data_IF_075062897722
#
_entry.id   IF_075062897722
#
_cell.length_a   1.000
_cell.length_b   1.000
_cell.length_c   1.000
_cell.angle_alpha   90.00
_cell.angle_beta   90.00
_cell.angle_gamma   90.00
#
_symmetry.space_group_name_H-M   'P 1'
#
loop_
_entity.id
_entity.type
_entity.pdbx_description
1 polymer ?
#
# COMPACT_ATOMS: atom_id res chain seq x y z
N UNK A 1 10.17 -40.96 -60.73
CA UNK A 1 8.98 -40.31 -61.32
C UNK A 1 8.17 -38.52 -60.78
N UNK A 2 8.46 -37.91 -61.88
CA UNK A 2 8.47 -36.66 -61.55
C UNK A 2 7.32 -36.19 -60.80
N UNK A 3 7.64 -35.14 -59.56
CA UNK A 3 6.61 -34.69 -58.74
C UNK A 3 5.26 -34.39 -59.28
N UNK A 4 4.97 -33.74 -60.22
CA UNK A 4 3.96 -33.17 -60.92
C UNK A 4 3.31 -34.37 -61.54
N UNK A 5 3.46 -35.51 -62.22
CA UNK A 5 2.45 -36.33 -61.77
C UNK A 5 1.89 -37.09 -60.51
N UNK A 6 2.66 -37.22 -59.67
CA UNK A 6 2.03 -37.66 -58.48
C UNK A 6 1.16 -36.59 -57.73
N UNK A 7 1.19 -35.11 -58.17
CA UNK A 7 0.34 -34.17 -57.86
C UNK A 7 -1.08 -34.76 -59.08
N UNK A 8 -0.48 -34.97 -60.06
CA UNK A 8 -1.90 -34.76 -60.60
C UNK A 8 -2.74 -35.92 -60.65
N UNK A 9 -2.02 -37.39 -59.72
CA UNK A 9 -2.44 -38.39 -60.16
C UNK A 9 -3.35 -38.23 -58.75
N UNK A 10 -3.15 -37.48 -57.90
CA UNK A 10 -3.71 -36.98 -56.38
C UNK A 10 -4.93 -36.52 -56.46
N UNK A 11 -5.25 -35.16 -57.39
CA UNK A 11 -6.19 -34.23 -57.95
C UNK A 11 -7.32 -35.14 -58.38
N UNK A 12 -7.11 -36.53 -59.42
CA UNK A 12 -7.94 -37.35 -60.44
C UNK A 12 -8.60 -38.34 -59.07
N UNK A 13 -7.69 -38.77 -57.64
CA UNK A 13 -8.35 -39.69 -56.84
C UNK A 13 -9.14 -38.41 -55.70
N UNK A 14 -8.56 -37.58 -55.17
CA UNK A 14 -9.70 -36.12 -54.31
C UNK A 14 -9.19 -35.27 -54.60
N UNK A 15 -10.85 -34.38 -55.36
CA UNK A 15 -10.81 -33.37 -56.34
C UNK A 15 -10.55 -31.69 -55.16
N UNK A 16 -10.98 -32.27 -53.49
CA UNK A 16 -10.55 -31.17 -52.36
C UNK A 16 -9.27 -31.42 -51.74
N UNK A 17 -8.02 -32.15 -52.41
CA UNK A 17 -7.07 -32.04 -51.94
C UNK A 17 -6.18 -30.62 -52.00
N UNK A 18 -6.69 -30.00 -52.42
CA UNK A 18 -5.81 -28.35 -52.83
C UNK A 18 -6.67 -27.39 -52.36
N UNK A 19 -7.59 -27.79 -51.01
CA UNK A 19 -8.60 -26.57 -51.31
C UNK A 19 -8.31 -26.29 -49.30
N UNK A 20 -7.24 -27.59 -49.08
CA UNK A 20 -6.74 -27.50 -47.41
C UNK A 20 -5.46 -27.03 -47.00
N UNK A 21 -5.15 -26.43 -48.24
CA UNK A 21 -3.57 -25.65 -48.38
C UNK A 21 -3.45 -24.13 -48.17
N UNK A 22 -4.84 -23.82 -48.80
CA UNK A 22 -4.96 -22.36 -49.18
C UNK A 22 -6.27 -21.31 -47.76
N UNK A 23 -5.97 -21.86 -47.14
CA UNK A 23 -6.99 -21.09 -45.66
C UNK A 23 -5.72 -21.22 -44.41
N UNK A 24 -5.60 -19.57 -44.39
CA UNK A 24 -4.93 -18.77 -43.61
C UNK A 24 -5.99 -17.80 -43.07
N UNK A 25 -6.78 -18.24 -42.66
CA UNK A 25 -8.27 -17.20 -42.22
C UNK A 25 -8.03 -16.79 -40.79
N UNK A 26 -7.77 -15.60 -40.88
CA UNK A 26 -7.59 -14.80 -39.75
C UNK A 26 -9.01 -14.80 -38.67
N UNK A 27 -8.66 -15.24 -37.79
CA UNK A 27 -9.61 -15.15 -36.80
C UNK A 27 -9.41 -13.92 -35.65
N UNK A 28 -9.54 -12.70 -35.64
CA UNK A 28 -9.69 -11.74 -34.73
C UNK A 28 -10.75 -12.38 -33.83
N UNK A 29 -10.20 -12.48 -32.51
CA UNK A 29 -10.66 -12.66 -30.87
C UNK A 29 -10.23 -11.01 -29.92
N UNK A 30 -11.71 -10.32 -30.62
CA UNK A 30 -11.25 -9.34 -29.67
C UNK A 30 -12.13 -9.65 -28.19
N UNK A 31 -10.68 -10.20 -27.35
CA UNK A 31 -11.03 -10.33 -25.72
C UNK A 31 -11.29 -9.02 -25.05
N UNK A 32 -12.17 -8.66 -24.73
CA UNK A 32 -12.62 -7.34 -23.63
C UNK A 32 -11.55 -6.63 -22.91
N UNK A 33 -11.18 -5.39 -23.22
CA UNK A 33 -10.75 -4.60 -22.14
C UNK A 33 -11.60 -4.40 -20.75
N UNK A 34 -11.73 -4.97 -19.72
CA UNK A 34 -11.82 -4.65 -18.48
C UNK A 34 -11.22 -5.25 -17.23
N UNK A 35 -10.85 -4.56 -16.58
CA UNK A 35 -9.74 -4.64 -15.24
C UNK A 35 -8.52 -5.35 -15.04
N UNK A 36 -7.37 -4.78 -14.27
CA UNK A 36 -6.08 -5.34 -13.66
C UNK A 36 -5.31 -5.16 -14.91
N UNK A 37 -4.68 -3.97 -15.27
CA UNK A 37 -3.29 -3.84 -15.70
C UNK A 37 -3.29 -2.87 -14.47
N UNK A 38 -2.50 -3.38 -12.79
CA UNK A 38 -2.47 -2.40 -11.98
C UNK A 38 -1.05 -2.31 -11.98
N UNK A 39 -0.40 -3.79 -13.07
CA UNK A 39 1.06 -3.44 -13.09
C UNK A 39 1.34 -3.69 -14.77
N UNK A 40 2.30 -2.59 -14.87
CA UNK A 40 2.59 -3.22 -16.52
C UNK A 40 3.59 -4.18 -16.17
N UNK A 41 3.20 -5.75 -17.30
CA UNK A 41 3.57 -6.06 -17.43
C UNK A 41 5.28 -5.50 -18.49
N UNK A 42 5.92 -5.80 -17.26
CA UNK A 42 7.66 -5.36 -17.42
C UNK A 42 8.12 -5.41 -19.01
N UNK A 43 7.96 -4.13 -19.60
CA UNK A 43 8.71 -3.95 -20.71
C UNK A 43 9.92 -5.12 -21.16
N UNK A 44 9.75 -6.38 -21.98
CA UNK A 44 11.01 -7.06 -22.12
C UNK A 44 11.79 -6.16 -22.85
N UNK A 45 13.08 -5.42 -21.83
CA UNK A 45 13.81 -4.44 -22.65
C UNK A 45 15.33 -5.59 -23.22
N UNK A 46 15.88 -5.51 -24.69
CA UNK A 46 16.92 -5.86 -24.96
C UNK A 46 18.04 -5.65 -24.37
N UNK A 47 18.88 -7.20 -23.78
CA UNK A 47 20.18 -6.81 -23.82
C UNK A 47 21.08 -5.43 -24.31
N UNK A 48 20.81 -5.37 -25.23
CA UNK A 48 21.92 -4.16 -26.02
C UNK A 48 21.14 -2.92 -25.58
N UNK A 49 19.89 -2.95 -25.08
CA UNK A 49 19.44 -1.50 -24.86
C UNK A 49 19.85 -1.40 -23.87
N UNK A 50 19.52 -2.78 -22.92
CA UNK A 50 20.17 -2.09 -20.95
C UNK A 50 21.55 -1.97 -20.81
N UNK A 51 22.43 -2.33 -21.59
CA UNK A 51 23.67 -1.63 -21.74
C UNK A 51 23.82 -0.57 -21.91
N UNK A 52 23.17 0.14 -23.52
CA UNK A 52 23.13 1.40 -23.13
C UNK A 52 22.27 2.46 -22.17
N UNK A 53 21.79 2.09 -21.66
CA UNK A 53 20.98 2.81 -20.50
C UNK A 53 21.74 2.05 -18.90
N UNK A 54 22.92 1.64 -19.16
CA UNK A 54 23.69 1.57 -17.55
C UNK A 54 23.99 2.57 -16.94
N UNK A 55 23.41 3.03 -15.73
CA UNK A 55 24.04 4.57 -15.17
C UNK A 55 25.31 4.16 -14.53
N UNK A 56 26.30 5.13 -14.36
CA UNK A 56 27.50 5.18 -14.10
C UNK A 56 27.11 5.17 -12.63
N UNK A 57 28.34 5.13 -12.22
CA UNK A 57 28.56 4.87 -10.26
C UNK A 57 27.99 6.27 -9.73
N UNK A 58 28.56 7.32 -10.62
CA UNK A 58 28.31 8.68 -10.20
C UNK A 58 26.94 8.96 -9.85
N UNK A 59 26.14 9.22 -11.04
CA UNK A 59 24.75 9.15 -11.09
C UNK A 59 23.94 8.42 -10.49
N UNK A 60 24.27 6.94 -10.36
CA UNK A 60 23.51 6.20 -9.08
C UNK A 60 23.63 6.97 -7.87
N UNK A 61 25.35 7.35 -7.33
CA UNK A 61 25.15 8.04 -6.18
C UNK A 61 24.65 9.08 -5.87
N UNK A 62 24.36 10.22 -6.63
CA UNK A 62 23.15 11.14 -6.78
C UNK A 62 22.02 11.05 -6.53
N UNK A 63 21.30 9.83 -7.35
CA UNK A 63 19.99 9.39 -7.43
C UNK A 63 19.53 9.29 -5.47
N UNK A 64 20.97 8.12 -5.10
CA UNK A 64 20.68 8.08 -3.91
C UNK A 64 20.66 8.81 -2.65
N UNK A 65 21.64 10.00 -3.50
CA UNK A 65 21.40 11.06 -2.36
C UNK A 65 20.43 12.13 -2.54
N UNK A 66 19.54 12.57 -3.81
CA UNK A 66 18.27 12.69 -3.60
C UNK A 66 17.00 11.75 -3.15
N UNK A 67 17.17 10.69 -3.21
CA UNK A 67 16.21 9.82 -2.40
C UNK A 67 16.18 9.62 -0.96
N UNK A 68 17.68 9.75 -0.94
CA UNK A 68 17.45 9.77 1.10
C UNK A 68 17.20 11.53 0.94
N UNK A 69 17.68 11.99 0.85
CA UNK A 69 16.83 13.81 0.92
C UNK A 69 15.38 13.97 0.92
N UNK A 70 14.65 13.31 0.15
CA UNK A 70 13.47 13.19 -0.04
C UNK A 70 12.82 12.83 1.00
N UNK A 71 13.65 11.15 1.61
CA UNK A 71 12.95 10.35 2.60
C UNK A 71 12.84 11.24 3.84
N UNK A 72 14.34 11.98 4.40
CA UNK A 72 14.66 12.90 5.03
C UNK A 72 13.27 14.10 4.91
N UNK A 73 13.24 14.99 4.35
CA UNK A 73 12.34 15.96 4.08
C UNK A 73 10.43 15.44 4.74
N UNK A 74 10.35 14.08 3.92
CA UNK A 74 9.17 12.90 4.52
C UNK A 74 8.87 12.36 5.73
N UNK A 75 10.05 12.19 6.41
CA UNK A 75 10.20 11.14 7.48
C UNK A 75 10.71 12.61 8.54
N UNK A 76 10.76 14.27 8.31
CA UNK A 76 11.25 15.23 9.46
C UNK A 76 9.76 15.18 9.36
N UNK A 77 8.74 14.60 10.52
CA UNK A 77 7.91 14.59 11.17
C UNK A 77 8.31 15.59 12.61
N UNK A 78 8.05 16.80 12.56
CA UNK A 78 8.15 17.11 13.88
C UNK A 78 7.10 16.99 15.11
N UNK A 79 7.27 15.84 15.36
CA UNK A 79 6.44 15.00 16.53
C UNK A 79 6.84 16.50 17.47
N UNK A 80 5.45 16.37 18.18
CA UNK A 80 4.83 17.01 19.26
C UNK A 80 6.08 16.78 19.91
N UNK A 81 6.24 17.64 20.68
CA UNK A 81 7.62 17.26 22.13
C UNK A 81 6.50 16.53 23.36
N UNK A 82 5.33 16.73 23.15
CA UNK A 82 4.26 15.89 24.34
C UNK A 82 4.15 14.70 23.76
N UNK A 83 4.44 13.81 22.68
CA UNK A 83 4.47 12.48 22.11
C UNK A 83 5.86 11.67 21.99
N UNK A 84 7.10 12.61 21.69
CA UNK A 84 7.70 12.36 21.69
C UNK A 84 8.11 11.56 23.31
N UNK A 85 8.11 12.55 24.17
CA UNK A 85 8.37 12.19 25.63
C UNK A 85 7.48 11.24 26.06
N UNK A 86 6.39 10.77 25.59
CA UNK A 86 5.28 9.53 25.89
C UNK A 86 5.79 7.96 25.32
N UNK A 87 6.66 8.79 24.38
CA UNK A 87 7.28 7.20 23.51
C UNK A 87 8.37 6.70 23.80
N UNK A 88 9.58 7.62 24.11
CA UNK A 88 10.31 7.67 24.97
C UNK A 88 10.56 7.05 26.63
N UNK A 89 9.03 7.92 27.18
CA UNK A 89 8.78 7.17 28.53
C UNK A 89 8.44 6.12 28.93
N UNK A 90 7.28 5.61 27.63
CA UNK A 90 6.86 4.03 27.49
C UNK A 90 8.13 3.16 26.97
N UNK A 91 9.14 3.33 26.40
CA UNK A 91 10.49 2.61 26.09
C UNK A 91 11.25 1.93 27.12
N UNK A 92 11.78 3.50 27.69
CA UNK A 92 12.36 3.20 28.97
C UNK A 92 11.80 2.37 30.34
N UNK A 93 10.44 2.75 29.90
CA UNK A 93 9.39 1.95 31.30
C UNK A 93 9.24 0.15 30.72
N UNK A 94 9.83 0.48 29.89
CA UNK A 94 8.72 -1.05 29.12
C UNK A 94 7.11 -1.69 29.53
N UNK A 95 6.42 -0.58 29.91
CA UNK A 95 5.32 -0.58 30.16
C UNK A 95 4.58 0.45 30.21
N UNK A 96 3.10 0.31 29.88
CA UNK A 96 2.17 1.38 29.48
C UNK A 96 2.04 2.80 30.43
N UNK A 97 2.01 4.04 29.94
CA UNK A 97 1.85 5.11 30.84
C UNK A 97 0.97 4.99 31.57
N UNK A 98 0.69 5.14 33.01
CA UNK A 98 -0.30 4.93 34.09
C UNK A 98 -0.71 6.87 34.06
N UNK A 99 -1.95 7.00 33.62
CA UNK A 99 -2.55 8.10 33.79
C UNK A 99 -2.13 9.09 34.57
N UNK A 100 -1.73 10.08 35.37
CA UNK A 100 -1.44 10.90 36.09
C UNK A 100 -3.20 10.94 36.87
N UNK A 101 -2.72 10.52 38.06
CA UNK A 101 -4.14 10.87 39.29
C UNK A 101 -4.38 12.22 39.54
N UNK A 102 -5.70 12.62 38.96
CA UNK A 102 -6.08 13.64 39.43
C UNK A 102 -6.09 13.94 40.88
N UNK A 103 -5.71 14.75 41.60
CA UNK A 103 -6.09 14.64 42.91
C UNK A 103 -7.79 15.34 42.98
N UNK A 104 -8.43 14.61 43.74
CA UNK A 104 -9.86 14.39 43.99
C UNK A 104 -10.20 16.21 44.58
N UNK A 105 -10.87 17.19 43.87
CA UNK A 105 -10.73 18.53 44.34
C UNK A 105 -11.83 18.12 45.60
N UNK A 106 -12.02 18.86 46.55
CA UNK A 106 -12.62 18.55 48.00
C UNK A 106 -14.01 18.94 47.50
N UNK A 107 -14.84 17.73 47.96
CA UNK A 107 -16.13 17.67 47.57
C UNK A 107 -16.80 19.03 47.93
N UNK A 108 -17.57 20.11 48.21
CA UNK A 108 -18.11 21.34 48.56
C UNK A 108 -19.36 20.83 48.91
N UNK A 109 -19.77 20.34 50.18
CA UNK A 109 -20.99 20.31 50.76
C UNK A 109 -22.23 21.35 50.58
N UNK A 110 -23.21 21.37 50.01
CA UNK A 110 -24.14 22.26 49.59
C UNK A 110 -24.88 23.16 51.38
N UNK A 111 -24.32 22.00 52.78
CA UNK A 111 -24.73 22.39 54.10
C UNK A 111 -23.26 23.14 54.59
N UNK A 112 -23.33 24.18 55.30
CA UNK A 112 -22.78 24.67 56.09
C UNK A 112 -22.43 24.03 57.59
N UNK A 113 -21.12 24.61 58.07
CA UNK A 113 -21.20 24.29 59.59
C UNK A 113 -22.71 25.21 60.41
N UNK A 114 -23.48 26.15 60.02
CA UNK A 114 -24.21 27.16 60.44
C UNK A 114 -25.37 25.98 60.77
N UNK A 115 -25.85 25.36 58.88
CA UNK A 115 -26.95 24.23 59.26
C UNK A 115 -27.46 23.26 59.77
N UNK A 116 -25.90 22.80 60.48
CA UNK A 116 -25.73 21.63 60.77
C UNK A 116 -26.10 21.91 62.54
N UNK A 117 -25.69 23.05 62.90
CA UNK A 117 -26.49 23.68 64.32
C UNK A 117 -27.54 24.15 64.12
N UNK A 118 -28.13 24.72 63.38
CA UNK A 118 -30.04 24.20 63.13
C UNK A 118 -30.68 23.48 62.93
N UNK A 119 -30.05 22.41 62.20
CA UNK A 119 -30.85 20.62 62.37
C UNK A 119 -30.57 20.03 63.82
N UNK A 120 -30.00 20.57 64.37
CA UNK A 120 -29.42 20.02 66.06
C UNK A 120 -30.27 20.52 67.03
N UNK A 121 -30.92 22.07 66.85
CA UNK A 121 -31.85 22.24 68.10
C UNK A 121 -32.94 21.92 67.30
N UNK A 122 -33.40 21.91 65.67
CA UNK A 122 -34.76 21.39 65.60
C UNK A 122 -34.93 20.25 66.04
N UNK A 123 -33.78 19.44 66.05
CA UNK A 123 -33.90 17.50 66.58
C UNK A 123 -34.11 17.72 68.04
N UNK A 124 -33.35 17.88 68.95
CA UNK A 124 -33.64 18.24 70.02
C UNK A 124 -34.87 19.04 70.45
N UNK A 125 -35.76 19.90 69.73
CA UNK A 125 -36.85 20.37 70.56
C UNK A 125 -38.43 19.30 69.70
N UNK A 126 -37.64 18.16 69.84
CA UNK A 126 -38.97 17.73 68.58
C UNK A 126 -39.01 16.29 69.88
#
# INVERSE_FOLDING_TARGET
MSAALVRESLEVVDADFNDKSKKSIKKSKKRKNDQTELFPTSKKISVSELRKNKRTKEQNLQENLEKLRLIREVCAIDLEENITNKIIERAVSRRPIKAKKVSKKAEKTAFTEEDFAKFEQEYLNE
#
